data_IF_085764801341
#
_entry.id   IF_085764801341
#
_cell.length_a   1.000
_cell.length_b   1.000
_cell.length_c   1.000
_cell.angle_alpha   90.00
_cell.angle_beta   90.00
_cell.angle_gamma   90.00
#
_symmetry.space_group_name_H-M   'P 1'
#
loop_
_entity.id
_entity.type
_entity.pdbx_description
1 polymer ?
#
# COMPACT_ATOMS: atom_id res chain seq x y z
N UNK A 1 -8.87 -14.27 -19.14
CA UNK A 1 -9.27 -13.82 -17.13
C UNK A 1 -10.23 -13.00 -16.84
N UNK A 2 -11.08 -12.64 -15.63
CA UNK A 2 -12.13 -11.76 -15.61
C UNK A 2 -11.45 -11.00 -14.14
N UNK A 3 -11.95 -9.76 -14.04
CA UNK A 3 -12.43 -9.35 -12.78
C UNK A 3 -12.72 -9.58 -11.74
N UNK A 4 -12.79 -10.05 -10.50
CA UNK A 4 -13.50 -10.19 -9.64
C UNK A 4 -13.80 -9.21 -8.46
N UNK A 5 -15.11 -9.31 -7.69
CA UNK A 5 -15.25 -8.50 -6.44
C UNK A 5 -14.12 -8.85 -5.50
N UNK A 6 -12.93 -7.67 -4.95
CA UNK A 6 -12.20 -7.96 -3.72
C UNK A 6 -12.68 -7.24 -2.87
N UNK A 7 -12.89 -8.02 -1.67
CA UNK A 7 -12.80 -6.91 -0.14
C UNK A 7 -11.25 -6.33 -0.24
N UNK A 8 -11.35 -5.06 0.48
CA UNK A 8 -9.83 -4.76 0.46
C UNK A 8 -9.41 -4.99 2.42
N UNK A 9 -10.98 -5.32 2.48
CA UNK A 9 -10.40 -5.58 4.60
C UNK A 9 -9.81 -6.60 5.20
N UNK A 10 -9.11 -6.73 6.34
CA UNK A 10 -8.35 -7.89 7.07
C UNK A 10 -7.82 -8.43 5.97
N UNK A 11 -6.47 -7.69 5.56
CA UNK A 11 -5.72 -7.71 4.54
C UNK A 11 -4.67 -7.39 4.76
N UNK A 12 -3.25 -8.06 4.78
CA UNK A 12 -2.06 -7.24 5.27
C UNK A 12 -1.62 -7.47 3.78
N UNK A 13 -1.20 -5.75 3.44
CA UNK A 13 -0.84 -5.36 2.54
C UNK A 13 0.52 -4.56 2.40
N UNK A 14 1.52 -4.99 1.63
CA UNK A 14 2.77 -4.59 1.19
C UNK A 14 2.82 -3.46 -0.05
N UNK A 15 2.48 -2.36 0.72
CA UNK A 15 2.66 -1.34 0.18
C UNK A 15 4.13 -1.20 -0.55
N UNK A 16 4.09 0.02 -1.77
CA UNK A 16 5.06 0.62 -2.13
C UNK A 16 5.12 1.98 -2.20
N UNK A 17 4.66 2.78 -0.49
CA UNK A 17 4.29 3.84 -0.35
C UNK A 17 5.42 4.65 0.29
N UNK A 18 6.11 5.34 -0.17
CA UNK A 18 6.81 6.36 0.57
C UNK A 18 6.68 7.86 0.18
N UNK A 19 7.84 8.42 0.68
CA UNK A 19 7.95 10.32 0.81
C UNK A 19 7.71 10.96 -0.42
N UNK A 20 7.62 10.05 -1.98
CA UNK A 20 7.38 10.52 -3.04
C UNK A 20 6.12 10.00 -3.57
N UNK A 21 5.37 9.87 -3.05
CA UNK A 21 3.71 8.98 -3.48
C UNK A 21 2.43 9.02 -2.38
N UNK A 22 3.29 9.37 -1.14
CA UNK A 22 2.06 8.92 -0.01
C UNK A 22 1.84 10.09 0.94
N UNK A 23 1.24 11.18 1.15
CA UNK A 23 1.38 12.12 2.29
C UNK A 23 1.58 11.42 3.37
N UNK A 24 1.05 10.48 3.70
CA UNK A 24 1.17 10.13 5.02
C UNK A 24 2.88 9.54 5.40
N UNK A 25 2.90 9.10 4.77
CA UNK A 25 4.58 9.00 4.33
C UNK A 25 5.90 10.31 4.65
N UNK A 26 5.12 11.11 3.34
CA UNK A 26 5.69 12.35 3.80
C UNK A 26 5.92 13.49 4.92
N UNK A 27 4.53 13.25 5.48
CA UNK A 27 4.01 14.31 6.20
C UNK A 27 3.81 13.59 7.57
N UNK A 28 3.69 12.20 7.79
CA UNK A 28 2.65 11.56 8.46
C UNK A 28 1.44 12.29 8.52
N UNK A 29 1.05 13.13 7.41
CA UNK A 29 -0.75 13.27 7.61
C UNK A 29 -1.38 12.36 6.44
N UNK A 30 -2.02 11.85 6.69
CA UNK A 30 -3.15 10.88 5.97
C UNK A 30 -4.66 11.83 5.79
N UNK A 31 -4.64 12.42 4.27
CA UNK A 31 -5.54 13.32 4.10
C UNK A 31 -7.02 12.33 4.28
N UNK A 32 -7.34 11.05 4.12
CA UNK A 32 -8.81 10.14 4.44
C UNK A 32 -8.83 9.82 5.48
N UNK A 33 -7.59 9.90 6.24
CA UNK A 33 -7.81 9.52 8.16
C UNK A 33 -8.76 10.43 8.57
N UNK A 34 -8.00 11.24 8.40
CA UNK A 34 -8.06 12.84 9.09
C UNK A 34 -9.44 13.83 8.20
N UNK A 35 -10.19 13.09 7.77
CA UNK A 35 -11.71 13.58 7.03
C UNK A 35 -12.51 12.80 7.47
N UNK A 36 -14.24 13.59 7.54
CA UNK A 36 -15.03 12.82 7.59
C UNK A 36 -16.02 12.82 6.37
N UNK A 37 -16.50 11.21 6.20
CA UNK A 37 -17.45 11.24 5.16
C UNK A 37 -17.92 12.48 4.31
N UNK A 38 -18.29 12.77 4.93
CA UNK A 38 -19.59 14.30 4.49
C UNK A 38 -17.92 15.03 3.84
N UNK A 39 -17.00 15.22 4.16
CA UNK A 39 -16.28 16.45 3.81
C UNK A 39 -15.90 15.51 2.55
N UNK A 40 -15.26 14.11 2.37
CA UNK A 40 -14.60 13.12 1.46
C UNK A 40 -16.20 13.41 0.55
N UNK A 41 -16.94 13.25 0.59
CA UNK A 41 -18.18 13.15 -0.10
C UNK A 41 -18.43 14.39 -1.21
N UNK A 42 -17.99 15.44 -0.73
CA UNK A 42 -18.42 16.96 -0.88
C UNK A 42 -17.22 17.51 -1.72
N UNK A 43 -15.72 16.34 -1.51
CA UNK A 43 -14.54 17.15 -1.79
C UNK A 43 -14.22 17.69 -3.46
N UNK A 44 -13.92 18.56 -3.59
CA UNK A 44 -13.72 19.04 -4.69
C UNK A 44 -12.44 19.66 -5.55
N UNK A 45 -11.81 19.74 -4.49
CA UNK A 45 -10.05 20.31 -5.09
C UNK A 45 -8.98 19.93 -5.99
N UNK A 46 -8.35 20.50 -6.25
CA UNK A 46 -7.39 20.14 -7.62
C UNK A 46 -6.17 19.81 -6.86
N UNK A 47 -5.38 18.60 -7.34
CA UNK A 47 -3.91 18.39 -7.04
C UNK A 47 -3.23 19.11 -7.10
N UNK A 48 -2.30 19.89 -6.45
CA UNK A 48 -1.63 20.91 -6.57
C UNK A 48 0.00 20.57 -6.57
N UNK A 49 0.32 18.67 -6.30
CA UNK A 49 1.26 18.42 -6.87
C UNK A 49 1.30 16.77 -6.48
N UNK A 50 2.19 15.26 -6.60
CA UNK A 50 1.70 14.20 -7.00
C UNK A 50 1.81 13.54 -5.58
N UNK A 51 2.54 14.38 -4.60
CA UNK A 51 2.34 14.19 -3.05
C UNK A 51 1.46 15.23 -2.28
N UNK A 52 0.40 15.79 -2.91
CA UNK A 52 -0.59 16.63 -2.13
C UNK A 52 -1.29 15.39 -1.34
N UNK A 53 -1.82 15.87 0.16
CA UNK A 53 -2.54 15.71 1.04
C UNK A 53 -3.77 15.06 0.34
N UNK A 54 -4.33 15.81 -0.54
CA UNK A 54 -5.58 15.87 -1.57
C UNK A 54 -5.86 14.80 -2.39
N UNK A 55 -4.53 14.43 -2.86
CA UNK A 55 -4.39 13.16 -3.73
C UNK A 55 -5.72 11.87 -3.36
N UNK A 56 -5.27 11.95 -1.91
CA UNK A 56 -6.15 10.78 -1.28
C UNK A 56 -7.41 11.05 -0.90
N UNK A 57 -7.39 11.91 -1.01
CA UNK A 57 -8.65 12.80 -0.76
C UNK A 57 -9.88 13.09 -2.20
N UNK A 58 -9.35 13.00 -3.09
CA UNK A 58 -10.09 12.92 -4.49
C UNK A 58 -10.14 11.70 -4.70
N UNK A 59 -9.43 10.67 -4.58
CA UNK A 59 -9.50 8.97 -4.69
C UNK A 59 -10.84 8.41 -4.16
N UNK A 60 -10.71 9.29 -2.44
CA UNK A 60 -11.66 8.49 -1.81
C UNK A 60 -12.92 9.30 -2.26
N UNK A 61 -13.04 10.25 -2.32
CA UNK A 61 -14.51 11.03 -3.03
C UNK A 61 -14.95 10.27 -4.23
N UNK A 62 -13.86 9.82 -5.22
CA UNK A 62 -14.27 9.46 -6.43
C UNK A 62 -14.95 8.21 -6.23
N UNK A 63 -14.20 7.50 -5.45
CA UNK A 63 -14.95 5.97 -4.72
C UNK A 63 -16.27 6.14 -3.54
N UNK A 64 -16.20 6.73 -3.53
CA UNK A 64 -17.82 7.03 -2.58
C UNK A 64 -18.92 7.37 -3.62
N UNK A 65 -18.79 8.22 -4.78
CA UNK A 65 -19.06 8.54 -5.64
C UNK A 65 -19.62 7.91 -6.78
N UNK A 66 -18.83 6.70 -6.75
CA UNK A 66 -18.57 5.55 -8.03
C UNK A 66 -18.03 5.80 -9.24
N UNK A 67 -17.30 7.20 -9.18
CA UNK A 67 -16.97 8.38 -10.46
C UNK A 67 -15.30 7.34 -10.79
N UNK A 68 -14.84 6.37 -10.41
CA UNK A 68 -13.62 5.71 -10.69
C UNK A 68 -13.25 3.98 -11.07
N UNK A 69 -13.15 3.78 -12.41
CA UNK A 69 -13.40 2.17 -12.61
C UNK A 69 -12.34 1.72 -11.36
N UNK A 70 -13.00 0.86 -10.60
CA UNK A 70 -12.62 0.33 -9.34
C UNK A 70 -11.24 -0.97 -9.66
N UNK A 71 -11.09 -1.04 -11.13
CA UNK A 71 -10.17 -2.47 -11.06
C UNK A 71 -8.69 -1.97 -10.25
N UNK A 72 -8.33 -2.86 -9.72
CA UNK A 72 -7.05 -3.15 -9.42
C UNK A 72 -6.10 -4.55 -9.90
N UNK A 73 -5.24 -4.66 -9.99
CA UNK A 73 -3.90 -5.34 -10.29
C UNK A 73 -3.18 -6.00 -8.60
N UNK A 74 -3.42 -7.01 -8.35
CA UNK A 74 -3.15 -7.34 -7.39
C UNK A 74 -2.04 -8.66 -7.26
N UNK A 75 -0.96 -8.71 -6.61
CA UNK A 75 -0.07 -9.85 -6.22
C UNK A 75 -0.52 -10.56 -4.92
N UNK A 76 -0.70 -11.63 -4.90
CA UNK A 76 -1.01 -12.48 -3.48
C UNK A 76 0.06 -13.43 -3.76
N UNK A 77 0.80 -13.07 -2.33
CA UNK A 77 2.17 -14.19 -1.71
C UNK A 77 1.17 -15.13 -1.09
N UNK A 78 1.15 -16.65 -1.16
CA UNK A 78 0.75 -17.26 -0.44
C UNK A 78 1.56 -17.77 0.86
N UNK A 79 3.01 -17.88 0.79
CA UNK A 79 3.95 -17.79 1.73
C UNK A 79 3.16 -17.25 3.01
N UNK A 80 2.91 -16.23 3.53
CA UNK A 80 2.67 -15.10 4.62
C UNK A 80 1.32 -14.48 3.89
N UNK A 81 0.46 -15.21 3.26
CA UNK A 81 -0.74 -14.46 2.98
C UNK A 81 -0.27 -12.68 2.41
N UNK A 82 0.27 -12.22 2.21
CA UNK A 82 0.62 -10.78 2.24
C UNK A 82 -0.20 -10.17 0.14
N UNK A 83 -0.51 -9.34 0.34
CA UNK A 83 -1.21 -8.70 -0.95
C UNK A 83 -0.17 -7.37 -1.45
N UNK A 84 0.32 -7.07 -2.47
CA UNK A 84 0.86 -6.24 -3.18
C UNK A 84 0.09 -6.22 -4.45
N UNK A 85 0.71 -4.93 -4.88
CA UNK A 85 -0.07 -4.14 -6.26
C UNK A 85 0.81 -4.31 -7.39
N UNK A 86 0.13 -4.14 -8.46
CA UNK A 86 1.44 -3.74 -9.81
C UNK A 86 0.59 -1.83 -10.17
N UNK A 87 -0.99 -2.49 -9.74
CA UNK A 87 -1.63 -1.13 -10.13
C UNK A 87 -2.68 -1.08 -8.73
N UNK A 88 -3.39 0.14 -8.42
CA UNK A 88 -3.87 0.81 -7.46
C UNK A 88 -4.02 0.55 -5.82
N UNK A 89 -2.82 0.44 -5.90
CA UNK A 89 -1.99 0.82 -3.97
C UNK A 89 -2.88 1.96 -3.01
N UNK A 90 -2.79 2.63 -4.21
CA UNK A 90 -4.05 4.12 -3.37
C UNK A 90 -5.31 3.62 -3.77
N UNK A 91 -5.70 3.14 -4.34
CA UNK A 91 -7.02 2.46 -4.26
C UNK A 91 -7.67 2.13 -3.52
N UNK A 92 -6.99 0.79 -3.37
CA UNK A 92 -7.27 -0.22 -2.17
C UNK A 92 -6.60 0.53 -0.81
N UNK A 93 -6.35 1.37 -0.84
CA UNK A 93 -5.48 1.92 0.53
C UNK A 93 -7.23 3.09 0.86
N UNK A 94 -7.48 3.21 0.39
CA UNK A 94 -8.29 4.50 0.07
C UNK A 94 -9.68 3.56 0.54
N UNK A 95 -9.69 2.65 -0.05
CA UNK A 95 -11.27 2.05 0.13
C UNK A 95 -11.15 1.14 0.91
N UNK A 96 -9.90 0.62 1.85
CA UNK A 96 -10.15 -0.05 3.42
C UNK A 96 -10.55 0.97 4.01
N UNK A 97 -9.66 2.48 4.06
CA UNK A 97 -10.02 3.21 5.09
C UNK A 97 -11.22 3.76 4.78
N UNK A 98 -12.20 3.94 3.57
CA UNK A 98 -13.51 3.36 3.39
C UNK A 98 -14.42 2.63 4.51
N UNK A 99 -13.97 2.08 4.32
CA UNK A 99 -14.66 0.93 5.10
C UNK A 99 -14.48 0.65 6.40
N UNK A 100 -13.50 0.95 6.82
CA UNK A 100 -13.19 1.40 8.70
C UNK A 100 -14.04 2.74 8.74
N UNK A 101 -14.22 2.85 7.83
CA UNK A 101 -15.23 4.53 8.26
C UNK A 101 -16.71 4.36 8.19
N UNK A 102 -17.37 2.93 8.14
CA UNK A 102 -18.50 2.00 7.59
C UNK A 102 -18.96 2.72 6.25
N UNK A 103 -18.25 3.08 5.36
CA UNK A 103 -18.55 3.32 3.83
C UNK A 103 -18.10 2.10 3.25
N UNK A 104 -19.27 1.31 2.69
CA UNK A 104 -18.83 -0.31 2.44
C UNK A 104 -18.73 -0.03 0.84
N UNK A 105 -17.18 0.03 0.15
CA UNK A 105 -16.80 0.14 -1.12
C UNK A 105 -15.70 -1.15 -1.45
N UNK A 106 -16.54 -1.48 -2.80
CA UNK A 106 -16.06 -2.64 -3.04
C UNK A 106 -14.78 -2.59 -4.08
N UNK A 107 -13.19 -3.31 -4.78
CA UNK A 107 -12.95 -2.82 -5.75
C UNK A 107 -12.99 -4.22 -6.64
N UNK A 108 -12.77 -3.88 -8.14
CA UNK A 108 -13.09 -5.21 -9.03
C UNK A 108 -11.70 -5.37 -9.36
N UNK A 109 -10.96 -6.70 -8.95
CA UNK A 109 -9.63 -7.23 -8.87
C UNK A 109 -9.07 -8.01 -9.94
N UNK A 110 -7.97 -7.61 -11.03
CA UNK A 110 -7.18 -9.13 -11.21
C UNK A 110 -6.33 -9.26 -9.95
N UNK A 111 -6.31 -10.54 -10.05
CA UNK A 111 -5.42 -11.11 -8.58
C UNK A 111 -4.53 -12.40 -9.34
N UNK A 112 -2.92 -11.96 -9.16
CA UNK A 112 -2.08 -13.22 -9.66
C UNK A 112 -1.71 -13.74 -8.49
N UNK A 113 -1.54 -14.64 -8.35
CA UNK A 113 -0.75 -15.63 -6.89
C UNK A 113 0.09 -15.57 -7.70
N UNK A 114 1.27 -16.21 -6.20
CA UNK A 114 2.54 -15.48 -6.47
C UNK A 114 3.20 -17.06 -5.45
N UNK A 115 4.32 -17.50 -6.11
CA UNK A 115 4.74 -18.88 -4.95
C UNK A 115 5.81 -18.70 -4.20
N UNK A 116 6.45 -17.00 -4.72
CA UNK A 116 7.61 -15.96 -3.79
C UNK A 116 7.09 -15.49 -2.49
N UNK A 117 7.99 -15.30 -2.23
CA UNK A 117 8.41 -13.62 -0.62
C UNK A 117 7.38 -12.46 -1.60
N UNK A 118 6.93 -11.85 -0.81
CA UNK A 118 6.36 -10.38 -0.98
C UNK A 118 7.38 -9.78 -1.34
N UNK A 119 7.63 -8.55 -1.58
CA UNK A 119 8.94 -7.44 -1.85
C UNK A 119 9.51 -7.62 0.01
N UNK A 120 8.42 -7.07 0.54
CA UNK A 120 8.88 -6.57 1.88
C UNK A 120 10.44 -8.02 2.64
N UNK A 121 8.74 -8.89 2.90
CA UNK A 121 9.61 -9.84 3.39
C UNK A 121 10.57 -10.92 2.56
N UNK A 122 11.24 -10.09 1.68
CA UNK A 122 12.23 -10.87 0.71
C UNK A 122 13.47 -10.10 1.36
N UNK A 123 13.18 -9.15 1.47
CA UNK A 123 14.43 -8.17 2.03
C UNK A 123 14.59 -8.62 3.10
N UNK A 124 13.07 -8.29 4.12
CA UNK A 124 13.45 -8.68 5.69
C UNK A 124 14.17 -10.23 6.05
N UNK A 125 13.86 -11.48 5.28
CA UNK A 125 14.73 -12.19 4.95
C UNK A 125 16.04 -12.38 4.89
N UNK A 126 16.40 -11.46 3.48
CA UNK A 126 17.81 -10.86 3.29
C UNK A 126 18.95 -10.64 4.47
N UNK A 127 18.15 -9.34 5.52
CA UNK A 127 18.57 -9.15 6.24
C UNK A 127 18.88 -10.14 7.38
N UNK A 128 17.59 -11.03 7.41
CA UNK A 128 18.32 -12.17 8.79
C UNK A 128 19.05 -12.99 8.33
N UNK A 129 19.67 -13.10 7.10
CA UNK A 129 20.62 -14.05 7.07
C UNK A 129 21.83 -13.15 6.86
N UNK A 130 21.99 -11.97 6.72
CA UNK A 130 23.37 -11.58 6.36
C UNK A 130 23.38 -10.98 8.08
N UNK A 131 22.12 -11.10 8.85
CA UNK A 131 22.67 -10.65 10.19
C UNK A 131 23.10 -11.92 11.46
N UNK A 132 22.61 -13.09 10.93
CA UNK A 132 23.08 -14.37 11.26
C UNK A 132 24.40 -15.08 10.97
N UNK A 133 25.03 -14.57 9.48
CA UNK A 133 25.75 -14.93 8.76
C UNK A 133 26.93 -14.23 9.41
N UNK A 134 26.77 -13.20 9.88
CA UNK A 134 28.06 -12.46 9.89
C UNK A 134 29.02 -12.67 10.67
N UNK A 135 28.63 -13.70 11.75
CA UNK A 135 30.28 -14.70 12.57
C UNK A 135 30.97 -15.07 11.29
N UNK A 136 31.00 -15.08 9.92
CA UNK A 136 31.71 -16.11 9.06
C UNK A 136 31.89 -15.01 8.07
N UNK A 137 32.92 -14.17 8.03
CA UNK A 137 33.38 -13.48 6.51
C UNK A 137 32.62 -12.12 6.41
N UNK A 138 33.12 -10.81 6.36
CA UNK A 138 33.43 -9.32 5.64
C UNK A 138 31.59 -9.18 5.39
N UNK A 139 30.72 -9.55 5.92
CA UNK A 139 29.28 -8.78 5.34
C UNK A 139 29.57 -7.49 5.44
N UNK A 140 30.22 -6.65 4.11
CA UNK A 140 29.90 -4.85 4.18
C UNK A 140 29.01 -4.21 4.85
N UNK A 141 28.96 -3.91 5.99
CA UNK A 141 27.86 -3.45 6.89
C UNK A 141 27.36 -2.71 6.23
N UNK A 142 27.47 -1.45 5.26
CA UNK A 142 27.08 -0.61 4.13
C UNK A 142 25.81 -1.46 3.51
N UNK A 143 26.48 -2.51 2.97
CA UNK A 143 25.08 -3.40 2.22
C UNK A 143 23.87 -3.68 2.88
N UNK A 144 23.94 -4.10 4.10
CA UNK A 144 23.29 -4.75 4.84
C UNK A 144 22.40 -3.16 5.54
N UNK A 145 23.15 -2.26 5.64
CA UNK A 145 22.56 -0.41 5.91
C UNK A 145 21.58 -0.35 4.65
N UNK A 146 22.43 -0.38 3.79
CA UNK A 146 21.35 -0.02 2.43
C UNK A 146 20.04 -0.85 1.87
N UNK A 147 20.32 -1.91 2.85
CA UNK A 147 19.25 -3.11 2.51
C UNK A 147 17.95 -2.33 3.57
N UNK A 148 18.22 -2.29 4.81
CA UNK A 148 17.85 -1.91 5.66
C UNK A 148 17.05 -0.26 5.66
N UNK A 149 17.41 0.38 4.88
CA UNK A 149 17.30 2.01 4.58
C UNK A 149 16.23 1.75 3.87
N UNK A 150 16.21 0.78 2.38
CA UNK A 150 15.16 0.37 1.37
C UNK A 150 14.10 -0.06 1.40
N UNK A 151 14.29 -1.36 2.99
CA UNK A 151 13.12 -1.60 3.35
C UNK A 151 11.92 -0.66 4.06
N UNK A 152 12.88 0.21 5.03
CA UNK A 152 12.90 1.27 5.50
C UNK A 152 11.84 2.15 4.87
N UNK A 153 11.99 2.75 3.40
CA UNK A 153 12.07 4.10 2.98
C UNK A 153 10.53 3.43 1.78
N UNK A 154 11.05 2.19 1.14
CA UNK A 154 10.17 1.77 -0.10
C UNK A 154 8.79 1.39 0.46
N UNK A 155 8.93 0.40 1.53
CA UNK A 155 7.69 -0.77 2.13
C UNK A 155 7.15 -0.35 3.12
N UNK A 156 5.64 -0.48 2.78
CA UNK A 156 5.36 -0.21 4.28
C UNK A 156 4.42 -1.89 4.14
N UNK A 157 4.30 -2.69 5.46
CA UNK A 157 3.45 -3.78 5.68
C UNK A 157 2.32 -3.35 6.45
N UNK A 158 1.02 -3.55 6.29
CA UNK A 158 -0.07 -2.60 6.57
C UNK A 158 -0.89 -3.58 6.61
N UNK A 159 -1.51 -4.03 7.45
CA UNK A 159 -2.87 -4.66 8.07
C UNK A 159 -3.86 -3.79 7.99
N UNK A 160 -5.42 -3.85 7.43
CA UNK A 160 -6.36 -2.85 7.06
C UNK A 160 -7.27 -3.59 6.93
#
# INVERSE_FOLDING_TARGET
MKYKDFDVTNKTYCFKFNETNCSKCHSGICGVENSSLNELFNFKEKLRSKNDINRCKIIASRLINNNIPSNVYIYFYKQYFHYSFSDGQHRSCCAAKLNLKDKKVFLKSYISIQDSLCPYCSLKNKIEILENYSDNIYINSRELEDIKIKLKKDFKLWSL
#
